data_IF_975732956861
#
_entry.id   IF_975732956861
#
_cell.length_a   1.000
_cell.length_b   1.000
_cell.length_c   1.000
_cell.angle_alpha   90.00
_cell.angle_beta   90.00
_cell.angle_gamma   90.00
#
_symmetry.space_group_name_H-M   'P 1'
#
loop_
_entity.id
_entity.type
_entity.pdbx_description
1 polymer ?
#
# COMPACT_ATOMS: atom_id res chain seq x y z
N UNK A 1 -4.52 -0.54 11.86
CA UNK A 1 -5.42 -0.26 10.43
C UNK A 1 -5.22 -1.66 9.61
N UNK A 2 -6.61 -2.23 9.58
CA UNK A 2 -6.41 -3.60 8.61
C UNK A 2 -6.80 -3.26 7.49
N UNK A 3 -6.13 -3.88 6.59
CA UNK A 3 -6.04 -4.26 5.31
C UNK A 3 -5.80 -5.88 4.54
N UNK A 4 -7.10 -5.97 3.91
CA UNK A 4 -7.37 -6.86 2.61
C UNK A 4 -7.89 -6.26 1.74
N UNK A 5 -7.81 -7.16 0.07
CA UNK A 5 -8.24 -7.09 -1.02
C UNK A 5 -9.58 -7.91 -0.97
N UNK A 6 -10.48 -7.27 -1.19
CA UNK A 6 -11.55 -7.93 -2.18
C UNK A 6 -11.42 -8.60 -3.36
N UNK A 7 -10.21 -7.51 -4.28
CA UNK A 7 -10.22 -8.73 -5.60
C UNK A 7 -8.65 -8.03 -5.46
N UNK A 8 -8.08 -9.51 -6.41
CA UNK A 8 -6.49 -8.98 -6.96
C UNK A 8 -6.60 -8.77 -8.22
N UNK A 9 -7.04 -8.03 -8.70
CA UNK A 9 -7.25 -7.39 -9.48
C UNK A 9 -5.88 -6.93 -10.72
N UNK A 10 -4.81 -7.55 -10.66
CA UNK A 10 -3.35 -7.24 -10.91
C UNK A 10 -3.18 -8.49 -11.06
N UNK A 11 -3.25 -9.63 -11.85
CA UNK A 11 -2.91 -10.69 -11.82
C UNK A 11 -1.70 -11.23 -13.30
N UNK A 12 -0.54 -11.56 -13.15
CA UNK A 12 -0.07 -12.12 -14.22
C UNK A 12 -0.84 -13.08 -14.90
N UNK A 13 -1.64 -14.21 -14.11
CA UNK A 13 -1.78 -15.13 -15.22
C UNK A 13 -3.50 -15.33 -14.54
N UNK A 14 -4.19 -15.37 -15.47
CA UNK A 14 -5.50 -15.47 -15.70
C UNK A 14 -6.33 -16.61 -14.84
N UNK A 15 -5.74 -17.55 -14.41
CA UNK A 15 -5.87 -18.44 -13.48
C UNK A 15 -5.50 -17.74 -12.22
N UNK A 16 -4.49 -16.98 -11.65
CA UNK A 16 -4.62 -16.43 -10.46
C UNK A 16 -5.43 -16.53 -9.76
N UNK A 17 -5.12 -16.84 -8.16
CA UNK A 17 -6.60 -16.49 -7.20
C UNK A 17 -6.73 -14.64 -7.19
N UNK A 18 -7.70 -14.53 -7.43
CA UNK A 18 -8.20 -13.01 -7.70
C UNK A 18 -9.07 -12.66 -6.30
N UNK A 19 -9.42 -13.74 -5.51
CA UNK A 19 -10.47 -13.05 -3.54
C UNK A 19 -11.99 -13.66 -4.16
N UNK A 20 -12.57 -13.04 -2.87
CA UNK A 20 -13.96 -13.11 -2.58
C UNK A 20 -14.94 -12.97 -3.66
N UNK A 21 -14.18 -11.54 -4.27
CA UNK A 21 -15.19 -10.64 -4.87
C UNK A 21 -15.59 -9.37 -4.08
N UNK A 22 -16.22 -8.53 -4.63
CA UNK A 22 -16.39 -7.15 -3.69
C UNK A 22 -17.60 -7.35 -2.70
N UNK A 23 -18.54 -7.47 -3.09
CA UNK A 23 -19.93 -7.82 -1.96
C UNK A 23 -19.37 -8.62 -0.58
N UNK A 24 -18.87 -10.07 -0.50
CA UNK A 24 -18.45 -11.15 0.32
C UNK A 24 -16.88 -10.76 1.08
N UNK A 25 -16.27 -9.70 0.28
CA UNK A 25 -15.10 -9.18 0.41
C UNK A 25 -15.44 -7.90 1.16
N UNK A 26 -16.25 -7.27 1.44
CA UNK A 26 -17.29 -6.15 2.45
C UNK A 26 -17.72 -6.68 2.88
N UNK A 27 -18.58 -7.70 3.28
CA UNK A 27 -18.75 -8.44 4.24
C UNK A 27 -17.71 -8.56 5.16
N UNK A 28 -16.96 -9.60 4.78
CA UNK A 28 -15.95 -9.83 5.68
C UNK A 28 -15.20 -8.57 6.54
N UNK A 29 -14.72 -7.75 5.29
CA UNK A 29 -13.65 -6.77 6.16
C UNK A 29 -15.02 -5.90 7.12
N UNK A 30 -16.39 -6.10 6.86
CA UNK A 30 -16.93 -4.85 8.23
C UNK A 30 -17.22 -6.09 8.83
N UNK A 31 -17.40 -7.21 9.17
CA UNK A 31 -16.94 -7.99 10.17
C UNK A 31 -15.55 -8.18 10.65
N UNK A 32 -14.39 -7.74 10.51
CA UNK A 32 -13.27 -7.46 10.95
C UNK A 32 -13.19 -6.09 11.43
N UNK A 33 -13.88 -5.17 11.36
CA UNK A 33 -13.81 -3.89 11.55
C UNK A 33 -14.89 -3.88 12.88
N UNK A 34 -16.06 -4.50 13.00
CA UNK A 34 -17.27 -4.78 14.14
C UNK A 34 -16.36 -5.23 15.15
N UNK A 35 -15.59 -6.44 15.13
CA UNK A 35 -15.08 -7.63 15.83
C UNK A 35 -13.59 -6.78 16.58
N UNK A 36 -12.86 -5.86 15.78
CA UNK A 36 -11.78 -5.94 16.20
C UNK A 36 -11.24 -4.22 16.72
N UNK A 37 -12.41 -3.64 16.14
CA UNK A 37 -12.62 -2.11 16.58
C UNK A 37 -11.10 -1.69 15.77
N UNK A 38 -11.09 -1.98 14.59
CA UNK A 38 -9.50 -1.79 13.95
C UNK A 38 -10.61 -0.85 11.77
N UNK A 39 -9.75 0.28 11.71
CA UNK A 39 -10.10 1.03 10.86
C UNK A 39 -9.58 -0.22 9.75
N UNK A 40 -10.37 0.25 8.36
CA UNK A 40 -9.88 -1.00 7.36
C UNK A 40 -9.78 0.01 6.35
N UNK A 41 -8.55 -0.47 5.75
CA UNK A 41 -8.29 -0.07 4.19
C UNK A 41 -8.35 -1.29 3.14
N UNK A 42 -9.33 -0.95 2.62
CA UNK A 42 -9.08 -1.96 0.65
C UNK A 42 -8.85 -0.75 -0.66
N UNK A 43 -8.09 -1.83 -1.63
CA UNK A 43 -8.28 -1.49 -2.81
C UNK A 43 -9.29 -0.91 -3.55
N UNK A 44 -9.38 -0.15 -4.46
CA UNK A 44 -10.68 -0.08 -5.67
C UNK A 44 -9.37 -0.34 -6.83
N UNK A 45 -10.41 -0.20 -7.82
CA UNK A 45 -9.80 -0.69 -9.24
C UNK A 45 -10.89 -0.16 -10.13
N UNK A 46 -11.93 0.60 -9.89
CA UNK A 46 -12.96 1.26 -10.85
C UNK A 46 -13.70 2.04 -10.62
N UNK A 47 -13.87 3.06 -11.16
CA UNK A 47 -14.49 4.48 -10.21
C UNK A 47 -15.78 3.85 -9.64
N UNK A 48 -16.74 2.87 -10.08
CA UNK A 48 -17.97 2.31 -9.47
C UNK A 48 -17.95 1.79 -8.17
N UNK A 49 -16.69 1.08 -8.06
CA UNK A 49 -16.35 0.65 -6.73
C UNK A 49 -15.98 1.59 -5.69
N UNK A 50 -15.86 3.08 -5.87
CA UNK A 50 -15.53 3.99 -4.77
C UNK A 50 -16.58 3.90 -3.63
N UNK A 51 -17.91 4.28 -3.96
CA UNK A 51 -19.26 4.49 -3.03
C UNK A 51 -19.69 3.28 -2.41
N UNK A 52 -19.77 1.85 -2.78
CA UNK A 52 -20.07 0.66 -1.93
C UNK A 52 -18.74 0.63 -0.85
N UNK A 53 -17.43 0.54 -1.19
CA UNK A 53 -16.37 0.13 -0.66
C UNK A 53 -16.40 1.54 0.54
N UNK A 54 -17.02 2.62 0.13
CA UNK A 54 -17.03 3.67 0.98
C UNK A 54 -17.70 3.70 2.48
N UNK A 55 -18.30 2.77 2.06
CA UNK A 55 -19.58 2.18 3.31
C UNK A 55 -18.81 1.84 4.46
N UNK A 56 -17.77 0.91 4.01
CA UNK A 56 -16.84 -0.06 5.17
C UNK A 56 -15.55 0.70 4.99
N UNK A 57 -14.93 0.86 3.93
CA UNK A 57 -13.72 1.40 4.33
C UNK A 57 -13.47 2.46 5.05
N UNK A 58 -12.47 2.99 5.88
CA UNK A 58 -12.35 4.16 6.24
C UNK A 58 -10.90 4.50 5.26
N UNK A 59 -10.64 3.99 4.58
CA UNK A 59 -9.19 4.08 3.42
C UNK A 59 -9.54 3.93 2.52
N UNK A 60 -9.74 4.56 1.41
CA UNK A 60 -9.76 3.83 -0.21
C UNK A 60 -7.87 4.06 -0.66
N UNK A 61 -7.36 2.77 -0.93
CA UNK A 61 -6.30 2.47 -1.63
C UNK A 61 -6.55 2.70 -2.83
N UNK A 62 -5.55 3.47 -3.79
CA UNK A 62 -5.73 3.72 -5.35
C UNK A 62 -4.45 2.57 -5.76
N UNK A 63 -4.35 1.66 -6.17
CA UNK A 63 -3.01 0.95 -6.96
C UNK A 63 -1.74 1.56 -7.44
N UNK A 64 -0.72 1.08 -6.92
CA UNK A 64 0.26 1.52 -7.82
C UNK A 64 0.42 1.72 -9.59
N UNK A 65 -0.37 0.88 -10.28
CA UNK A 65 -0.20 0.89 -11.61
C UNK A 65 -2.02 1.74 -12.69
N UNK A 66 -2.83 2.12 -11.18
CA UNK A 66 -3.91 3.18 -11.66
C UNK A 66 -3.86 4.32 -10.75
N UNK A 67 -2.48 4.48 -10.47
CA UNK A 67 -2.16 5.81 -9.39
C UNK A 67 -2.87 7.24 -10.10
N UNK A 68 -2.38 7.44 -12.04
CA UNK A 68 -2.45 8.20 -12.58
C UNK A 68 -3.91 8.68 -13.25
N UNK A 69 -5.01 7.37 -12.98
CA UNK A 69 -6.49 7.33 -13.70
C UNK A 69 -7.22 8.87 -12.56
N UNK A 70 -7.58 9.57 -13.68
CA UNK A 70 -8.03 10.57 -13.13
C UNK A 70 -9.18 9.87 -12.32
N UNK A 71 -10.45 9.46 -13.13
CA UNK A 71 -11.77 9.34 -12.68
C UNK A 71 -11.92 8.39 -11.12
N UNK A 72 -10.48 7.48 -11.50
CA UNK A 72 -10.59 6.86 -10.06
C UNK A 72 -10.17 7.32 -8.71
N UNK A 73 -9.55 8.22 -9.22
CA UNK A 73 -8.94 9.57 -8.18
C UNK A 73 -10.09 10.61 -8.04
N UNK A 74 -10.56 11.06 -8.72
CA UNK A 74 -11.89 11.56 -8.53
C UNK A 74 -13.22 10.70 -7.71
N UNK A 75 -13.27 10.10 -8.41
CA UNK A 75 -14.38 8.63 -7.59
C UNK A 75 -14.12 8.77 -6.22
N UNK A 76 -12.59 8.47 -6.16
CA UNK A 76 -12.28 8.48 -4.37
C UNK A 76 -12.37 9.24 -3.75
N UNK A 77 -11.93 10.53 -4.24
CA UNK A 77 -12.54 11.42 -3.31
C UNK A 77 -13.24 11.91 -2.48
N UNK A 78 -14.07 11.78 -3.76
CA UNK A 78 -16.03 12.40 -3.70
C UNK A 78 -16.61 11.21 -2.45
N UNK A 79 -16.17 10.31 -1.67
CA UNK A 79 -16.60 9.66 -1.05
C UNK A 79 -15.95 10.18 0.16
N UNK A 80 -15.59 11.53 0.37
CA UNK A 80 -14.81 11.42 1.83
C UNK A 80 -13.93 10.99 2.26
N UNK A 81 -13.76 9.94 2.07
CA UNK A 81 -12.89 8.78 2.77
C UNK A 81 -11.55 9.41 2.81
N UNK A 82 -10.44 8.98 3.49
CA UNK A 82 -9.30 8.64 3.13
C UNK A 82 -8.95 8.00 1.97
N UNK A 83 -8.19 8.90 1.33
CA UNK A 83 -7.26 8.40 -0.42
C UNK A 83 -5.85 7.63 -0.22
N UNK A 84 -5.50 6.56 -0.05
CA UNK A 84 -4.41 6.78 -0.04
C UNK A 84 -3.95 5.89 -1.74
N UNK A 85 -2.62 6.78 -2.17
CA UNK A 85 -2.49 6.75 -3.39
C UNK A 85 -0.96 5.92 -3.16
N UNK A 86 -0.54 4.79 -4.06
CA UNK A 86 0.22 4.34 -4.23
C UNK A 86 0.87 4.89 -5.42
N UNK A 87 2.15 5.24 -5.04
CA UNK A 87 3.17 5.82 -6.36
C UNK A 87 3.10 4.76 -7.35
N UNK A 88 3.02 4.62 -8.58
CA UNK A 88 3.60 4.01 -9.22
C UNK A 88 5.09 3.57 -9.26
N UNK A 89 5.55 2.54 -10.13
CA UNK A 89 6.83 2.10 -10.06
C UNK A 89 7.82 2.81 -11.21
N UNK A 90 7.10 3.77 -12.18
CA UNK A 90 7.50 4.39 -13.17
C UNK A 90 7.05 6.14 -13.07
N UNK A 91 7.13 6.26 -11.82
CA UNK A 91 6.48 7.70 -11.54
C UNK A 91 8.12 8.04 -10.39
N UNK A 92 8.47 8.83 -11.01
CA UNK A 92 9.22 9.94 -9.88
C UNK A 92 8.81 10.53 -8.81
N UNK A 93 8.87 10.25 -7.68
CA UNK A 93 8.23 11.16 -6.12
C UNK A 93 7.72 12.60 -6.46
N UNK A 94 8.33 13.22 -7.29
CA UNK A 94 7.43 14.91 -7.34
C UNK A 94 6.17 14.65 -8.32
N UNK A 95 6.23 13.31 -8.92
CA UNK A 95 5.09 13.49 -10.02
C UNK A 95 3.80 13.22 -8.91
N UNK A 96 3.98 12.48 -7.81
CA UNK A 96 2.76 12.79 -6.92
C UNK A 96 2.20 13.96 -6.87
N UNK A 97 2.77 14.65 -7.00
CA UNK A 97 2.20 16.15 -6.58
C UNK A 97 0.90 16.49 -7.40
N UNK A 98 0.93 16.44 -9.24
CA UNK A 98 -0.31 16.08 -9.69
C UNK A 98 -1.57 15.39 -9.38
N UNK A 99 -1.24 13.94 -8.65
CA UNK A 99 -1.99 13.10 -8.13
C UNK A 99 -2.77 13.73 -7.20
N UNK A 100 -1.87 13.86 -6.29
CA UNK A 100 -2.28 14.82 -5.20
C UNK A 100 -3.44 16.08 -5.18
N UNK A 101 -3.06 16.90 -6.36
CA UNK A 101 -4.02 17.97 -6.96
C UNK A 101 -5.32 17.72 -7.70
N UNK A 102 -5.33 16.41 -7.91
CA UNK A 102 -6.80 15.77 -8.50
C UNK A 102 -7.63 15.32 -6.96
N UNK A 103 -6.98 14.98 -6.23
CA UNK A 103 -7.82 14.51 -5.14
C UNK A 103 -8.32 15.79 -4.51
N UNK A 104 -7.29 16.80 -4.03
CA UNK A 104 -7.95 18.51 -3.62
C UNK A 104 -8.74 18.91 -4.25
N UNK A 105 -8.60 18.86 -5.43
CA UNK A 105 -9.34 19.54 -6.55
C UNK A 105 -10.43 18.77 -6.71
N UNK A 106 -10.86 18.28 -6.56
CA UNK A 106 -12.18 17.41 -5.73
C UNK A 106 -13.02 17.71 -4.75
N UNK A 107 -12.43 18.40 -3.82
CA UNK A 107 -12.86 18.81 -2.09
C UNK A 107 -12.39 18.06 -1.45
N UNK A 108 -11.08 16.94 -1.36
CA UNK A 108 -10.89 16.07 -0.19
C UNK A 108 -9.63 16.23 -0.22
N UNK A 109 -8.98 17.10 1.06
CA UNK A 109 -7.92 17.12 1.90
C UNK A 109 -7.12 15.66 2.72
N UNK A 110 -7.98 14.51 2.73
CA UNK A 110 -7.50 13.35 3.47
C UNK A 110 -6.99 12.57 2.66
N UNK A 111 -5.64 12.66 2.45
CA UNK A 111 -4.74 11.58 1.80
C UNK A 111 -3.49 11.42 2.00
N UNK A 112 -3.60 10.71 2.02
CA UNK A 112 -2.08 9.10 2.18
C UNK A 112 -1.59 9.10 0.84
N UNK A 113 -0.04 9.53 0.45
CA UNK A 113 0.99 8.76 -0.34
C UNK A 113 1.97 7.73 0.48
N UNK A 114 1.77 6.66 -0.39
CA UNK A 114 2.86 5.45 -0.53
C UNK A 114 3.72 5.07 -1.54
N UNK A 115 4.71 4.81 -0.81
CA UNK A 115 5.94 4.43 -1.65
C UNK A 115 6.31 3.11 -1.63
N UNK A 116 6.69 2.17 -2.79
CA UNK A 116 6.33 0.93 -3.23
C UNK A 116 8.12 0.52 -3.86
N UNK A 117 8.82 0.97 -3.93
CA UNK A 117 9.67 0.97 -5.03
C UNK A 117 9.33 1.83 -6.16
N UNK A 118 10.52 1.58 -7.27
CA UNK A 118 10.39 1.81 -8.55
C UNK A 118 11.61 1.05 -9.01
N UNK A 119 11.06 1.24 -10.25
CA UNK A 119 11.12 -0.09 -11.72
C UNK A 119 13.29 0.42 -11.93
N UNK A 120 13.82 -1.16 -11.74
CA UNK A 120 15.64 -0.51 -12.15
C UNK A 120 15.59 -1.32 -13.00
N UNK A 121 15.94 -1.49 -14.19
CA UNK A 121 16.19 -2.27 -15.13
C UNK A 121 14.37 -3.32 -14.81
N UNK A 122 15.16 -4.78 -15.89
CA UNK A 122 13.97 -5.68 -15.64
C UNK A 122 13.60 -6.46 -14.25
N UNK A 123 12.65 -7.02 -13.92
CA UNK A 123 12.21 -7.42 -12.56
C UNK A 123 12.96 -7.19 -11.70
N UNK A 124 12.86 -5.84 -11.47
CA UNK A 124 13.57 -5.62 -10.70
C UNK A 124 13.38 -4.00 -9.89
N UNK A 125 12.97 -4.13 -8.28
CA UNK A 125 12.77 -2.36 -7.88
C UNK A 125 13.71 -2.13 -7.01
N UNK A 126 14.08 -1.13 -7.09
CA UNK A 126 15.10 -0.17 -5.76
C UNK A 126 14.32 0.65 -4.82
N UNK A 127 14.47 1.20 -3.90
CA UNK A 127 14.10 2.20 -3.07
C UNK A 127 14.84 3.06 -2.92
N UNK A 128 14.71 4.30 -3.25
CA UNK A 128 15.12 5.68 -3.15
C UNK A 128 14.92 6.66 -1.82
N UNK A 129 15.11 6.49 -0.80
CA UNK A 129 14.79 6.52 0.29
C UNK A 129 14.76 8.71 0.31
N UNK A 130 14.99 8.81 -0.33
CA UNK A 130 15.12 10.50 -0.91
C UNK A 130 13.54 10.56 -1.12
N UNK A 131 12.81 9.75 -1.56
CA UNK A 131 11.38 9.51 -2.17
C UNK A 131 10.57 10.34 -1.30
N UNK A 132 10.51 9.90 0.41
CA UNK A 132 9.95 9.49 1.53
C UNK A 132 10.02 11.45 1.36
N UNK A 133 10.86 12.18 1.77
CA UNK A 133 10.90 13.60 2.34
C UNK A 133 10.32 14.26 0.64
N UNK A 134 10.62 14.17 -0.16
CA UNK A 134 10.19 14.24 -1.47
C UNK A 134 8.49 14.41 -1.30
N UNK A 135 8.35 12.98 -1.12
CA UNK A 135 6.55 12.99 -0.86
C UNK A 135 6.09 13.72 -0.46
N UNK A 136 6.23 14.24 0.82
CA UNK A 136 6.26 14.70 2.31
C UNK A 136 6.05 16.12 1.79
N UNK A 137 6.56 16.93 0.88
CA UNK A 137 6.51 18.36 0.37
C UNK A 137 5.04 18.43 -0.38
N UNK A 138 4.34 17.42 -0.47
CA UNK A 138 2.84 17.75 -0.90
C UNK A 138 1.95 18.09 0.33
N UNK A 139 2.57 17.81 1.57
CA UNK A 139 1.91 18.26 2.91
C UNK A 139 0.95 17.01 3.39
N UNK A 140 1.12 16.22 2.96
CA UNK A 140 0.73 14.72 3.22
C UNK A 140 1.28 13.10 4.28
N UNK A 141 0.81 12.53 4.99
CA UNK A 141 1.37 11.41 5.47
C UNK A 141 2.18 10.56 4.28
N UNK A 142 3.30 10.39 4.97
CA UNK A 142 4.08 9.09 3.36
C UNK A 142 4.10 7.69 4.20
N UNK A 143 3.34 6.85 3.66
CA UNK A 143 3.62 5.38 4.07
C UNK A 143 4.58 4.43 2.76
N UNK A 144 5.59 3.74 3.93
CA UNK A 144 6.41 2.69 2.79
C UNK A 144 5.96 1.71 2.76
N UNK A 145 5.45 1.38 1.82
CA UNK A 145 5.18 -0.54 1.58
C UNK A 145 6.86 -1.23 1.64
N UNK A 146 6.52 -2.11 3.06
CA UNK A 146 8.03 -2.71 2.64
C UNK A 146 8.16 -3.88 2.10
N UNK A 147 6.66 -4.57 2.25
CA UNK A 147 6.71 -5.89 1.72
C UNK A 147 6.95 -5.92 -0.18
N UNK A 148 5.97 -4.76 -0.51
CA UNK A 148 5.74 -4.42 -1.84
C UNK A 148 7.04 -4.30 -2.62
N UNK A 149 8.29 -3.23 -1.99
CA UNK A 149 9.11 -2.91 -2.23
C UNK A 149 10.48 -4.05 -2.35
N UNK A 150 10.54 -5.27 -2.37
CA UNK A 150 10.90 -6.56 -2.18
C UNK A 150 10.96 -7.28 -3.89
N UNK A 151 10.00 -7.03 -3.90
CA UNK A 151 9.17 -7.85 -5.31
C UNK A 151 9.92 -7.97 -6.51
N UNK A 152 10.12 -8.75 -6.79
CA UNK A 152 10.95 -9.22 -8.62
C UNK A 152 9.55 -8.95 -9.29
N UNK A 153 9.40 -8.45 -10.06
CA UNK A 153 8.13 -8.68 -10.76
C UNK A 153 8.33 -9.21 -11.87
N UNK A 154 7.34 -10.23 -12.30
CA UNK A 154 7.67 -11.29 -13.20
C UNK A 154 8.70 -12.38 -13.21
N UNK A 155 9.53 -11.99 -12.16
CA UNK A 155 10.55 -13.13 -11.90
C UNK A 155 10.64 -14.32 -12.18
N UNK A 156 9.17 -14.85 -11.78
CA UNK A 156 8.80 -16.52 -11.62
C UNK A 156 7.88 -16.69 -13.54
N UNK A 157 7.93 -16.06 -14.27
CA UNK A 157 6.86 -16.17 -15.23
C UNK A 157 5.86 -15.92 -15.41
N UNK A 158 4.70 -16.55 -14.74
CA UNK A 158 3.37 -16.33 -14.15
C UNK A 158 3.03 -15.80 -12.69
N UNK A 159 4.12 -15.72 -12.07
CA UNK A 159 3.96 -15.16 -10.78
C UNK A 159 5.07 -14.27 -10.32
N UNK A 160 4.95 -13.14 -9.37
CA UNK A 160 6.03 -11.99 -8.97
C UNK A 160 6.88 -13.28 -7.93
N UNK A 161 8.41 -12.94 -7.73
CA UNK A 161 8.77 -13.21 -7.15
C UNK A 161 9.14 -12.04 -5.61
N UNK A 162 10.31 -12.46 -5.30
CA UNK A 162 10.58 -11.54 -4.22
C UNK A 162 11.45 -11.73 -2.88
N UNK A 163 11.90 -10.97 -2.39
CA UNK A 163 12.92 -11.80 -1.29
C UNK A 163 12.78 -10.81 0.39
N UNK A 164 12.19 -11.40 1.01
CA UNK A 164 11.38 -11.04 2.23
C UNK A 164 12.48 -10.59 3.20
N UNK A 165 13.69 -11.63 3.35
CA UNK A 165 14.48 -10.92 3.82
C UNK A 165 14.91 -9.78 4.28
N UNK A 166 14.78 -8.92 3.12
CA UNK A 166 15.14 -7.68 2.96
C UNK A 166 13.68 -6.57 3.84
N UNK A 167 12.58 -7.12 3.81
CA UNK A 167 11.77 -6.23 4.26
C UNK A 167 11.66 -5.35 5.74
N UNK A 168 12.32 -6.20 6.68
CA UNK A 168 12.83 -5.33 7.93
C UNK A 168 13.88 -4.22 7.69
N UNK A 169 14.76 -4.41 7.07
CA UNK A 169 16.23 -3.93 6.60
C UNK A 169 15.24 -2.41 6.01
N UNK A 170 14.59 -2.60 4.86
CA UNK A 170 13.59 -1.64 4.00
C UNK A 170 12.59 -1.24 4.85
N UNK A 171 12.02 -1.63 5.73
CA UNK A 171 11.34 -0.85 6.52
C UNK A 171 12.12 0.29 8.05
N UNK A 172 12.67 -0.36 8.35
CA UNK A 172 13.84 0.29 9.38
C UNK A 172 14.40 1.53 8.78
N UNK A 173 15.16 1.01 7.71
CA UNK A 173 15.79 2.26 6.67
C UNK A 173 14.77 3.46 6.26
N UNK A 174 13.20 3.06 5.95
CA UNK A 174 12.05 4.69 5.55
C UNK A 174 11.88 4.76 7.13
N UNK A 175 11.43 4.33 8.39
CA UNK A 175 11.38 5.25 9.29
C UNK A 175 12.63 6.05 9.57
N UNK A 176 14.04 5.79 9.63
CA UNK A 176 14.86 6.69 9.73
C UNK A 176 15.01 7.64 8.52
N UNK A 177 14.42 7.61 7.19
CA UNK A 177 14.59 8.45 6.41
C UNK A 177 12.79 8.94 7.03
N UNK A 178 12.40 8.85 7.61
CA UNK A 178 11.26 10.03 8.45
C UNK A 178 9.34 9.52 7.71
N UNK A 179 9.84 8.66 7.25
CA UNK A 179 8.15 7.91 6.55
C UNK A 179 7.28 7.83 8.16
N UNK A 180 6.17 8.68 7.96
CA UNK A 180 5.35 8.58 9.03
C UNK A 180 4.08 7.20 9.21
N UNK A 181 4.07 6.24 8.29
CA UNK A 181 3.64 5.15 8.52
C UNK A 181 3.95 4.27 7.44
N UNK A 182 4.15 2.80 8.36
CA UNK A 182 4.33 1.13 7.42
C UNK A 182 3.02 0.64 7.02
N UNK A 183 3.37 -0.16 6.20
CA UNK A 183 2.48 -1.14 5.57
C UNK A 183 3.04 -2.43 5.38
N UNK A 184 2.75 -3.15 6.09
CA UNK A 184 2.85 -4.55 5.58
C UNK A 184 2.26 -5.98 5.57
N UNK A 185 2.33 -6.91 4.39
CA UNK A 185 1.81 -7.74 4.40
C UNK A 185 2.26 -9.47 4.71
N UNK A 186 1.36 -10.12 5.88
CA UNK A 186 1.74 -10.59 6.95
C UNK A 186 1.10 -12.22 6.81
N UNK A 187 1.84 -13.44 7.11
CA UNK A 187 1.06 -14.59 6.71
C UNK A 187 1.99 -15.40 7.89
N UNK A 188 0.92 -16.64 8.47
CA UNK A 188 1.03 -17.23 9.57
C UNK A 188 2.12 -18.07 9.01
N UNK A 189 2.03 -18.55 7.68
CA UNK A 189 2.75 -19.74 6.87
C UNK A 189 2.84 -18.90 5.41
N UNK A 190 3.59 -17.93 5.05
CA UNK A 190 3.89 -17.09 3.36
C UNK A 190 3.87 -18.15 2.93
N UNK A 191 4.16 -19.50 2.81
CA UNK A 191 4.55 -20.14 1.73
C UNK A 191 3.26 -20.90 0.82
N UNK A 192 2.14 -21.01 1.80
CA UNK A 192 1.18 -21.18 1.59
C UNK A 192 -0.34 -20.06 1.23
N UNK A 193 0.42 -18.85 1.00
CA UNK A 193 -0.29 -17.57 1.39
C UNK A 193 -0.69 -17.71 -0.43
N UNK A 194 -1.84 -17.07 -0.66
CA UNK A 194 -2.68 -16.91 -2.12
C UNK A 194 -1.86 -16.10 -3.23
N UNK A 195 -1.42 -15.17 -2.75
CA UNK A 195 -0.99 -14.47 -3.42
C UNK A 195 0.58 -13.67 -2.98
N UNK A 196 1.47 -13.14 -3.55
CA UNK A 196 2.82 -12.67 -2.58
C UNK A 196 3.50 -12.93 -1.59
N UNK A 197 3.13 -14.45 -1.49
CA UNK A 197 3.96 -15.29 -0.55
C UNK A 197 5.57 -15.28 0.06
N UNK A 198 6.42 -15.29 -1.50
CA UNK A 198 7.83 -14.65 -1.21
C UNK A 198 8.42 -13.48 -0.48
N UNK A 199 7.35 -12.16 -0.77
CA UNK A 199 7.30 -11.20 0.39
C UNK A 199 6.76 -10.73 1.38
N UNK A 200 5.76 -11.58 1.94
CA UNK A 200 5.18 -11.46 3.58
C UNK A 200 6.08 -11.88 4.43
N UNK A 201 5.76 -11.03 5.56
CA UNK A 201 6.57 -11.39 6.48
C UNK A 201 5.77 -12.95 7.34
N UNK A 202 6.86 -13.44 8.04
CA UNK A 202 6.34 -13.88 9.04
C UNK A 202 5.63 -13.66 10.12
N UNK A 203 4.37 -13.91 10.61
CA UNK A 203 3.56 -13.43 11.76
C UNK A 203 4.46 -13.56 13.19
N UNK A 204 5.35 -14.76 13.17
CA UNK A 204 6.01 -14.46 14.31
C UNK A 204 7.23 -13.47 14.82
N UNK A 205 7.43 -12.76 12.71
CA UNK A 205 8.63 -12.12 13.15
C UNK A 205 7.77 -10.76 13.21
N UNK A 206 6.51 -10.33 13.03
CA UNK A 206 6.06 -8.90 12.75
C UNK A 206 6.22 -8.12 14.18
N UNK A 207 6.32 -8.58 15.43
CA UNK A 207 6.43 -7.87 16.65
C UNK A 207 7.63 -7.83 16.32
N UNK A 208 8.73 -8.19 16.69
CA UNK A 208 10.35 -7.82 16.79
C UNK A 208 10.48 -6.78 15.52
N UNK A 209 9.89 -6.94 14.34
CA UNK A 209 9.91 -5.78 13.55
C UNK A 209 9.60 -4.60 13.29
N UNK A 210 8.18 -4.50 14.11
CA UNK A 210 7.22 -3.49 14.43
C UNK A 210 7.98 -2.57 15.83
N UNK A 211 8.56 -3.30 16.78
CA UNK A 211 9.27 -2.75 17.68
C UNK A 211 10.60 -2.31 17.05
N UNK A 212 11.58 -2.46 16.97
CA UNK A 212 12.62 -2.01 16.34
C UNK A 212 11.96 -0.84 15.28
N UNK A 213 11.20 -0.76 14.55
CA UNK A 213 10.77 0.26 13.88
C UNK A 213 9.56 1.37 14.66
N UNK A 214 9.60 1.31 15.77
CA UNK A 214 8.69 2.32 16.38
C UNK A 214 9.86 2.94 17.02
N UNK A 215 10.89 2.47 18.05
CA UNK A 215 12.22 3.08 18.26
C UNK A 215 12.63 3.89 17.64
N UNK A 216 13.16 3.41 15.94
CA UNK A 216 13.83 4.66 15.12
C UNK A 216 12.34 5.43 14.43
N UNK A 217 11.40 5.42 14.42
CA UNK A 217 10.55 6.16 14.36
C UNK A 217 10.35 7.22 15.53
N UNK A 218 10.03 6.99 16.75
CA UNK A 218 10.59 7.87 18.13
C UNK A 218 11.63 8.80 18.46
N UNK A 219 13.26 7.95 17.86
CA UNK A 219 14.26 8.64 17.32
C UNK A 219 14.06 9.63 16.90
N UNK A 220 14.14 9.61 15.63
CA UNK A 220 13.46 10.37 14.16
C UNK A 220 12.67 11.68 14.54
N UNK A 221 11.77 11.70 15.28
CA UNK A 221 10.75 12.31 15.76
C UNK A 221 10.72 13.21 17.02
N UNK A 222 11.94 13.01 17.07
CA UNK A 222 12.41 13.85 18.53
C UNK A 222 13.47 14.92 17.64
N UNK A 223 13.69 14.93 16.29
CA UNK A 223 14.94 15.95 15.73
C UNK A 223 14.02 16.71 14.41
N UNK A 224 12.87 16.03 14.28
CA UNK A 224 11.69 16.68 13.74
C UNK A 224 11.53 17.79 13.79
#
# INVERSE_FOLDING_TARGET
VFKSSFDKANRSSIDSFRGPGMEKGLEMLAEVKSKYDLPIVTDIHTPDQAEPVAKVADILQIPAFLCRQTDLLVAAAKTGKIVNIKKGQFLAPQQMKPLVKKVEDSGNNRIMLTDRGTTFGYNNLVTDFRSIPIMKECGYPVVFDATHSVQMPGSNGTSTGGDRRYVPLLAQSAMAAGADVLFFEIHPNPEKALCDGPNMLYLKDAEKVFSVCKEIFEVVRKYD
#
